data_IF_989016737417
#
_entry.id   IF_989016737417
#
_cell.length_a   1.000
_cell.length_b   1.000
_cell.length_c   1.000
_cell.angle_alpha   90.00
_cell.angle_beta   90.00
_cell.angle_gamma   90.00
#
_symmetry.space_group_name_H-M   'P 1'
#
loop_
_entity.id
_entity.type
_entity.pdbx_description
1 polymer ?
#
# COMPACT_ATOMS: atom_id res chain seq x y z
N UNK A 1 -13.95 20.23 21.10
CA UNK A 1 -14.22 18.72 20.46
C UNK A 1 -13.58 18.83 19.29
N UNK A 2 -12.58 17.58 19.33
CA UNK A 2 -11.31 17.61 18.34
C UNK A 2 -12.89 17.25 16.75
N UNK A 3 -12.60 17.89 16.03
CA UNK A 3 -13.90 17.79 15.17
C UNK A 3 -13.98 16.30 14.44
N UNK A 4 -14.68 15.88 14.60
CA UNK A 4 -15.06 14.16 13.72
C UNK A 4 -14.31 14.47 12.44
N UNK A 5 -14.17 15.26 12.08
CA UNK A 5 -13.51 15.48 10.69
C UNK A 5 -11.95 15.36 10.71
N UNK A 6 -11.65 15.39 11.74
CA UNK A 6 -9.72 14.26 11.99
C UNK A 6 -10.00 13.15 12.08
N UNK A 7 -10.74 12.42 12.75
CA UNK A 7 -10.98 10.78 13.10
C UNK A 7 -11.25 10.50 12.00
N UNK A 8 -12.28 10.95 10.86
CA UNK A 8 -12.38 10.36 9.81
C UNK A 8 -11.20 11.04 8.17
N UNK A 9 -10.56 12.27 8.66
CA UNK A 9 -9.60 12.30 7.55
C UNK A 9 -8.19 11.31 7.83
N UNK A 10 -8.14 10.86 9.25
CA UNK A 10 -7.09 9.82 9.71
C UNK A 10 -7.63 8.41 8.98
N UNK A 11 -8.61 8.03 9.23
CA UNK A 11 -9.62 6.68 9.09
C UNK A 11 -9.35 6.54 6.84
N UNK A 12 -9.46 7.57 6.57
CA UNK A 12 -9.21 7.50 4.86
C UNK A 12 -7.66 7.55 4.32
N UNK A 13 -6.73 7.97 4.99
CA UNK A 13 -5.39 7.53 4.90
C UNK A 13 -5.02 5.92 4.87
N UNK A 14 -5.43 5.02 5.83
CA UNK A 14 -5.27 3.69 5.83
C UNK A 14 -5.57 2.55 4.53
N UNK A 15 -6.89 3.08 3.78
CA UNK A 15 -7.15 2.23 2.21
C UNK A 15 -6.35 2.66 1.46
N UNK A 16 -5.83 4.39 1.25
CA UNK A 16 -4.87 4.72 0.40
C UNK A 16 -3.60 4.66 0.76
N UNK A 17 -3.06 4.14 1.56
CA UNK A 17 -1.82 3.66 1.90
C UNK A 17 -1.84 2.50 1.63
N UNK A 18 -2.60 1.64 2.42
CA UNK A 18 -2.96 -0.04 2.07
C UNK A 18 -3.08 -1.20 1.00
N UNK A 19 -4.01 -0.63 0.45
CA UNK A 19 -5.19 -1.12 -1.04
C UNK A 19 -4.72 -0.62 -1.59
N UNK A 20 -4.91 0.99 -2.01
CA UNK A 20 -4.92 1.39 -3.19
C UNK A 20 -3.80 1.22 -4.52
N UNK A 21 -2.63 0.98 -4.53
CA UNK A 21 -1.43 0.02 -5.38
C UNK A 21 -2.31 -1.48 -5.16
N UNK A 22 -2.00 -2.19 -4.91
CA UNK A 22 -2.80 -3.50 -5.05
C UNK A 22 -3.94 -4.05 -5.66
N UNK A 23 -4.99 -3.02 -5.72
CA UNK A 23 -5.53 -2.84 -6.16
C UNK A 23 -5.85 -2.13 -7.71
N UNK A 24 -5.50 -1.14 -7.78
CA UNK A 24 -5.05 -0.72 -9.18
C UNK A 24 -4.30 -1.66 -9.84
N UNK A 25 -3.36 -2.18 -9.50
CA UNK A 25 -2.47 -3.32 -9.45
C UNK A 25 -3.34 -4.52 -9.85
N UNK A 26 -3.87 -5.25 -9.26
CA UNK A 26 -4.90 -6.42 -9.69
C UNK A 26 -6.08 -5.53 -10.50
N UNK A 27 -6.54 -5.25 -10.81
CA UNK A 27 -7.42 -4.94 -12.31
C UNK A 27 -6.84 -4.36 -13.63
N UNK A 28 -5.71 -3.66 -13.42
CA UNK A 28 -5.10 -2.86 -14.85
C UNK A 28 -3.62 -3.58 -14.79
N UNK A 29 -3.08 -4.60 -14.33
CA UNK A 29 -1.60 -5.04 -14.41
C UNK A 29 -1.87 -6.57 -14.42
N UNK A 30 -1.49 -7.03 -15.58
CA UNK A 30 -1.72 -8.75 -15.87
C UNK A 30 -0.47 -9.22 -15.15
N UNK A 31 0.38 -8.88 -14.59
CA UNK A 31 1.33 -9.42 -14.28
C UNK A 31 1.42 -9.46 -12.68
N UNK A 32 0.14 -9.07 -11.33
CA UNK A 32 0.00 -8.47 -10.45
C UNK A 32 0.05 -9.68 -9.40
N UNK A 33 1.38 -9.88 -8.97
CA UNK A 33 1.53 -10.90 -7.70
C UNK A 33 0.92 -10.74 -6.29
N UNK A 34 0.22 -12.37 -5.44
CA UNK A 34 -0.30 -11.68 -4.71
C UNK A 34 1.29 -11.59 -3.52
N UNK A 35 2.37 -11.97 -3.59
CA UNK A 35 3.33 -11.66 -3.46
C UNK A 35 4.03 -10.25 -3.14
N UNK A 36 3.59 -9.65 -4.47
CA UNK A 36 3.84 -8.02 -4.48
C UNK A 36 2.49 -7.15 -3.49
N UNK A 37 1.38 -7.76 -3.71
CA UNK A 37 0.05 -7.14 -3.18
C UNK A 37 0.99 -7.34 -1.68
N UNK A 38 0.80 -8.20 -0.74
CA UNK A 38 1.52 -8.48 0.46
C UNK A 38 2.87 -7.46 0.95
N UNK A 39 3.58 -7.39 0.09
CA UNK A 39 4.97 -6.53 -0.13
C UNK A 39 4.54 -4.77 0.08
N UNK A 40 3.60 -4.29 -0.86
CA UNK A 40 3.06 -3.28 -1.03
C UNK A 40 2.08 -3.15 -0.16
N UNK A 41 1.50 -3.57 0.81
CA UNK A 41 0.35 -3.36 2.43
C UNK A 41 1.76 -3.31 3.14
N UNK A 42 2.15 -4.19 3.64
CA UNK A 42 3.81 -4.34 4.80
C UNK A 42 4.35 -2.81 4.51
N UNK A 43 5.28 -2.13 3.09
CA UNK A 43 5.52 -1.59 3.28
C UNK A 43 4.98 -0.22 3.12
N UNK A 44 3.89 -0.11 2.48
CA UNK A 44 3.21 1.00 2.35
C UNK A 44 2.62 1.25 3.81
N UNK A 45 1.86 0.59 4.49
CA UNK A 45 1.20 0.52 5.98
C UNK A 45 2.55 0.61 7.27
N UNK A 46 3.79 0.35 6.88
CA UNK A 46 5.11 -0.05 7.55
C UNK A 46 5.77 1.94 7.54
N UNK A 47 5.54 2.37 6.61
CA UNK A 47 5.92 3.71 6.35
C UNK A 47 5.36 4.73 6.70
N UNK A 48 4.19 4.29 6.42
CA UNK A 48 2.83 5.53 7.04
C UNK A 48 3.20 5.23 8.62
N UNK A 49 2.76 3.73 9.15
CA UNK A 49 2.79 4.26 10.82
C UNK A 49 4.38 4.78 11.41
N UNK A 50 5.66 4.52 10.35
CA UNK A 50 6.65 5.04 11.13
C UNK A 50 7.07 6.45 10.45
N UNK A 51 6.32 7.20 9.75
CA UNK A 51 6.29 8.73 9.61
C UNK A 51 5.36 9.18 10.47
N UNK A 52 4.07 8.67 10.70
CA UNK A 52 3.01 9.12 11.40
C UNK A 52 3.69 8.91 13.01
N UNK A 53 4.49 8.23 13.20
CA UNK A 53 5.06 7.91 15.00
C UNK A 53 6.00 8.66 15.23
N UNK A 54 6.72 9.32 14.12
CA UNK A 54 8.27 10.11 14.10
C UNK A 54 8.43 11.07 13.49
N UNK A 55 8.87 12.16 14.38
CA UNK A 55 8.98 13.50 13.95
C UNK A 55 9.40 13.77 11.83
N UNK A 56 9.62 13.25 11.67
CA UNK A 56 9.93 13.07 9.82
C UNK A 56 7.99 13.48 10.04
N UNK A 57 7.53 12.91 10.38
CA UNK A 57 5.93 13.45 9.65
C UNK A 57 5.78 15.14 9.51
N UNK A 58 6.30 15.72 9.84
CA UNK A 58 6.22 17.53 10.57
C UNK A 58 7.60 17.86 9.23
N UNK A 59 8.21 16.97 8.49
CA UNK A 59 9.07 17.59 7.14
C UNK A 59 8.25 16.58 5.78
N UNK A 60 7.78 15.62 5.91
CA UNK A 60 7.01 14.90 4.81
C UNK A 60 5.56 14.24 5.33
N UNK A 61 4.59 14.38 4.67
CA UNK A 61 3.53 14.13 4.77
C UNK A 61 3.46 12.26 4.95
N UNK A 62 2.90 11.65 5.85
CA UNK A 62 3.07 10.15 6.29
C UNK A 62 2.05 9.46 5.20
N UNK A 63 1.38 10.11 4.51
CA UNK A 63 0.38 9.52 3.62
C UNK A 63 1.28 9.22 2.48
N UNK A 64 2.12 10.46 2.13
CA UNK A 64 2.57 10.36 0.83
C UNK A 64 3.89 9.33 0.79
N UNK A 65 4.26 9.52 1.86
CA UNK A 65 5.51 8.41 2.05
C UNK A 65 4.72 6.95 2.21
N UNK A 66 3.85 6.47 3.09
CA UNK A 66 3.46 5.45 2.51
C UNK A 66 2.91 4.82 1.16
N UNK A 67 2.31 6.02 0.51
CA UNK A 67 1.74 5.27 -0.84
C UNK A 67 3.12 5.00 -2.10
N UNK A 68 3.81 5.70 -1.68
CA UNK A 68 5.72 5.93 -2.67
C UNK A 68 5.80 4.17 -2.05
N UNK A 69 5.95 3.74 -0.86
CA UNK A 69 6.10 2.89 -0.31
C UNK A 69 5.61 1.78 -0.86
N UNK A 70 4.35 1.62 -0.92
CA UNK A 70 3.48 0.81 -1.52
C UNK A 70 3.87 0.46 -2.77
N UNK A 71 3.75 1.34 -3.43
CA UNK A 71 4.17 1.54 -4.67
C UNK A 71 5.42 0.26 -5.57
N UNK A 72 6.64 1.35 -4.37
CA UNK A 72 7.72 0.57 -4.76
C UNK A 72 7.57 -1.14 -4.35
N UNK A 73 6.92 -1.31 -3.09
CA UNK A 73 6.74 -2.70 -2.73
C UNK A 73 6.21 -3.74 -3.99
N UNK A 74 4.77 -3.02 -4.25
CA UNK A 74 4.28 -3.57 -5.23
C UNK A 74 4.80 -4.02 -6.47
N UNK A 75 5.70 -2.97 -6.90
CA UNK A 75 6.59 -3.09 -8.41
C UNK A 75 7.73 -3.97 -8.11
N UNK A 76 8.68 -3.57 -7.31
CA UNK A 76 9.21 -4.77 -6.45
C UNK A 76 9.18 -5.91 -6.31
N UNK A 77 7.62 -6.37 -5.42
CA UNK A 77 7.18 -7.57 -5.08
C UNK A 77 7.00 -8.20 -6.55
N UNK A 78 6.23 -7.24 -7.32
CA UNK A 78 5.55 -8.12 -8.71
C UNK A 78 6.38 -8.45 -9.46
N UNK A 79 7.82 -7.96 -9.89
CA UNK A 79 8.79 -8.33 -10.95
C UNK A 79 9.69 -9.38 -10.13
N UNK A 80 10.06 -9.45 -8.98
CA UNK A 80 10.93 -10.89 -8.60
C UNK A 80 10.08 -11.72 -7.96
N UNK A 81 8.78 -11.96 -8.00
CA UNK A 81 7.99 -13.30 -7.72
C UNK A 81 7.70 -13.94 -9.06
N UNK A 82 7.80 -14.70 -9.20
CA UNK A 82 7.25 -15.70 -10.01
C UNK A 82 5.40 -16.23 -10.05
N UNK A 83 5.02 -15.89 -11.35
CA UNK A 83 3.83 -15.54 -11.63
C UNK A 83 3.11 -16.76 -11.32
N UNK A 84 2.20 -16.78 -10.16
CA UNK A 84 0.93 -17.24 -9.16
C UNK A 84 0.30 -18.24 -10.41
N UNK A 85 0.60 -19.68 -10.31
CA UNK A 85 -0.40 -20.66 -10.94
C UNK A 85 -1.43 -21.16 -10.85
N UNK A 86 -2.09 -20.31 -9.45
CA UNK A 86 -3.81 -20.65 -9.03
C UNK A 86 -4.87 -20.21 -9.80
N UNK A 87 -4.45 -19.37 -10.91
CA UNK A 87 -5.47 -19.09 -11.91
C UNK A 87 -5.90 -20.38 -13.04
N UNK A 88 -5.11 -21.60 -13.54
CA UNK A 88 -4.92 -22.49 -13.91
C UNK A 88 -5.86 -23.64 -13.66
N UNK A 89 -6.60 -23.78 -12.64
CA UNK A 89 -6.95 -24.57 -11.58
C UNK A 89 -8.60 -24.50 -11.85
N UNK A 90 -9.15 -23.37 -12.11
CA UNK A 90 -11.03 -23.19 -12.27
C UNK A 90 -10.97 -23.05 -13.38
N UNK A 91 -10.61 -23.10 -14.51
CA UNK A 91 -10.80 -22.96 -16.25
C UNK A 91 -10.92 -24.43 -16.50
#
# INVERSE_FOLDING_TARGET
GTPIYELVSKAYQFPVVGAFWPLVCGLYWQRSTTQGAICSIVLGMGTWALLEFSPLGQAFPPVLGGFLMAGVGMFGGSLLSPPDHRIARTA
#
